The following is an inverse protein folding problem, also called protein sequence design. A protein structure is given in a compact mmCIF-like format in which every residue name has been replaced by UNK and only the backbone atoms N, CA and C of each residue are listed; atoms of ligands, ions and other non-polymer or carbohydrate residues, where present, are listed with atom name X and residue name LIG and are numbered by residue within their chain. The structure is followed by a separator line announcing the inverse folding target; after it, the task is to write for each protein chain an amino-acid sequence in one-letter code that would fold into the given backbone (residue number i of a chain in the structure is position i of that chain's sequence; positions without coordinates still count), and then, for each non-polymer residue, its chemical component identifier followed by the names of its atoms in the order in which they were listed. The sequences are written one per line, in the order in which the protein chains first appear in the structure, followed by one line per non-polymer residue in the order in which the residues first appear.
data_IF_090322223793
#
_entry.id   IF_090322223793
#
_cell.length_a   1.000
_cell.length_b   1.000
_cell.length_c   1.000
_cell.angle_alpha   90.00
_cell.angle_beta   90.00
_cell.angle_gamma   90.00
#
_symmetry.space_group_name_H-M   'P 1'
#
loop_
_entity.id
_entity.type
_entity.pdbx_description
1 polymer ?
#
# COMPACT_ATOMS: atom_id res chain seq x y z
N UNK A 1 -21.79 30.67 1.20
CA UNK A 1 -20.94 29.73 1.23
C UNK A 1 -20.80 28.73 2.27
N UNK A 2 -21.42 27.69 2.54
CA UNK A 2 -21.68 26.98 3.97
C UNK A 2 -20.18 26.26 3.94
N UNK A 3 -18.82 26.80 5.16
CA UNK A 3 -17.79 26.22 5.32
C UNK A 3 -17.98 24.77 5.56
N UNK A 4 -17.48 24.05 4.46
CA UNK A 4 -17.52 22.46 4.35
C UNK A 4 -16.51 22.34 5.51
N UNK A 5 -17.05 21.18 7.13
CA UNK A 5 -16.47 20.87 7.93
C UNK A 5 -15.15 20.16 7.22
N UNK A 6 -14.13 20.24 8.36
CA UNK A 6 -12.93 18.89 7.89
C UNK A 6 -13.82 17.69 8.27
N UNK A 7 -13.61 16.83 7.13
CA UNK A 7 -14.13 15.42 7.70
C UNK A 7 -13.51 15.36 8.42
N UNK A 8 -14.32 14.18 9.35
CA UNK A 8 -13.49 13.28 10.47
C UNK A 8 -12.51 12.71 10.28
N UNK A 9 -12.55 12.27 9.07
CA UNK A 9 -11.34 11.29 8.48
C UNK A 9 -10.43 11.41 8.45
N UNK A 10 -10.48 13.01 8.32
CA UNK A 10 -8.93 13.85 8.80
C UNK A 10 -8.50 14.53 9.76
N UNK A 11 -9.12 13.49 10.92
CA UNK A 11 -9.00 13.91 12.21
C UNK A 11 -7.58 12.88 12.73
N UNK A 12 -6.83 14.02 12.96
CA UNK A 12 -5.58 13.07 13.79
C UNK A 12 -5.88 12.41 14.76
N UNK A 13 -5.25 11.32 15.04
CA UNK A 13 -5.50 10.15 16.04
C UNK A 13 -4.19 10.11 16.96
N UNK A 14 -4.36 9.81 17.92
CA UNK A 14 -3.28 9.08 18.53
C UNK A 14 -3.22 7.68 18.21
N UNK A 15 -1.66 7.39 18.00
CA UNK A 15 -1.41 5.99 17.30
C UNK A 15 -0.66 5.37 18.14
N UNK A 16 -0.31 3.84 18.05
CA UNK A 16 0.41 3.11 19.38
C UNK A 16 2.26 3.71 19.23
N UNK A 17 2.72 3.56 20.32
CA UNK A 17 3.64 4.58 20.83
C UNK A 17 5.28 4.87 19.13
N UNK A 18 4.57 3.34 18.23
CA UNK A 18 5.80 3.43 17.24
C UNK A 18 5.53 4.21 16.12
N UNK A 19 4.28 4.73 15.82
CA UNK A 19 3.72 5.55 14.54
C UNK A 19 3.86 6.86 14.67
N UNK A 20 3.73 8.25 14.18
CA UNK A 20 3.49 9.26 13.92
C UNK A 20 1.84 9.08 14.14
N UNK A 21 1.23 10.71 14.95
CA UNK A 21 -0.10 10.76 14.31
C UNK A 21 -0.52 10.32 12.85
N UNK A 22 -1.58 9.55 12.79
CA UNK A 22 -2.12 9.10 11.60
C UNK A 22 -3.38 9.90 11.63
N UNK A 23 -4.09 10.28 10.27
CA UNK A 23 -5.42 10.98 9.95
C UNK A 23 -6.60 9.46 10.37
N UNK A 24 -7.97 9.52 10.76
CA UNK A 24 -8.48 8.29 10.74
C UNK A 24 -8.97 7.82 9.60
N UNK A 25 -9.02 7.99 8.80
CA UNK A 25 -8.59 7.03 7.11
C UNK A 25 -7.41 6.24 7.03
N UNK A 26 -6.04 6.89 7.54
CA UNK A 26 -4.93 6.05 7.11
C UNK A 26 -4.71 5.18 7.99
N UNK A 27 -5.54 5.41 9.37
CA UNK A 27 -5.28 4.37 10.38
C UNK A 27 -6.64 3.42 10.14
N UNK A 28 -7.72 3.77 9.51
CA UNK A 28 -8.54 3.06 9.28
C UNK A 28 -8.40 1.76 8.20
N UNK A 29 -7.11 2.21 7.03
CA UNK A 29 -6.44 1.71 5.55
C UNK A 29 -5.35 0.43 6.25
N UNK A 30 -4.51 1.12 7.48
CA UNK A 30 -3.99 0.24 8.07
C UNK A 30 -4.21 -0.94 9.09
N UNK A 31 -5.19 -0.51 10.22
CA UNK A 31 -5.82 -1.55 11.21
C UNK A 31 -7.09 -1.76 11.04
N UNK A 32 -7.85 -1.31 10.04
CA UNK A 32 -9.31 -1.26 10.09
C UNK A 32 -9.37 -3.32 9.43
N UNK A 33 -10.94 -3.49 9.53
CA UNK A 33 -10.87 -4.63 9.02
C UNK A 33 -11.83 -4.71 7.96
N UNK A 34 -11.33 -5.59 6.55
CA UNK A 34 -12.03 -4.84 5.04
C UNK A 34 -13.69 -4.41 5.17
N UNK A 35 -14.09 -5.12 6.14
CA UNK A 35 -15.58 -4.38 5.47
C UNK A 35 -15.90 -3.05 5.82
N UNK A 36 -15.12 -2.69 7.37
CA UNK A 36 -14.98 -1.68 7.44
C UNK A 36 -14.38 -0.74 6.63
N UNK A 37 -13.51 -0.98 5.87
CA UNK A 37 -12.26 -0.08 5.19
C UNK A 37 -13.41 0.20 3.58
N UNK A 38 -14.36 -0.64 3.61
CA UNK A 38 -14.64 -0.98 1.87
C UNK A 38 -16.18 0.44 2.03
N UNK A 39 -16.94 0.22 3.29
CA UNK A 39 -17.86 0.88 3.64
C UNK A 39 -17.40 2.50 3.97
N UNK A 40 -16.53 2.60 4.64
CA UNK A 40 -15.54 3.99 5.05
C UNK A 40 -15.38 4.71 3.68
N UNK A 41 -14.34 3.93 2.45
CA UNK A 41 -13.93 3.89 1.41
C UNK A 41 -15.25 4.58 0.48
N UNK A 42 -16.07 3.48 0.73
CA UNK A 42 -18.03 4.29 -0.23
C UNK A 42 -18.71 5.49 -0.14
N UNK A 43 -17.90 6.05 1.57
CA UNK A 43 -18.85 7.41 1.76
C UNK A 43 -17.89 8.61 1.38
N UNK A 44 -16.68 8.40 0.66
CA UNK A 44 -15.84 8.97 0.43
C UNK A 44 -16.11 10.02 -0.81
N UNK A 45 -16.90 10.99 -1.15
CA UNK A 45 -16.74 11.71 -2.30
C UNK A 45 -15.78 12.58 -2.55
N UNK A 46 -15.42 13.36 -4.11
CA UNK A 46 -14.64 13.52 -4.41
C UNK A 46 -15.02 15.13 -3.90
N UNK A 47 -15.42 15.49 -4.19
CA UNK A 47 -15.49 17.19 -3.18
C UNK A 47 -14.86 17.32 -1.65
N UNK A 48 -14.24 16.54 -1.24
CA UNK A 48 -13.60 16.53 0.01
C UNK A 48 -12.26 16.02 -0.74
N UNK A 49 -11.75 17.86 -1.11
CA UNK A 49 -10.25 17.67 -1.80
C UNK A 49 -9.41 17.63 -0.17
N UNK A 50 -9.70 17.82 1.00
CA UNK A 50 -8.72 17.33 1.99
C UNK A 50 -8.47 16.02 2.23
N UNK A 51 -8.99 15.59 1.82
CA UNK A 51 -9.64 13.71 1.80
C UNK A 51 -8.22 13.36 0.64
N UNK A 52 -8.40 13.77 -0.51
CA UNK A 52 -8.13 13.07 -1.61
C UNK A 52 -6.79 13.66 -2.14
N UNK A 53 -6.19 14.59 -1.58
CA UNK A 53 -5.21 14.77 -1.76
C UNK A 53 -3.84 13.84 -0.93
N UNK A 54 -4.54 13.02 -0.44
CA UNK A 54 -3.69 11.97 0.71
C UNK A 54 -3.63 10.62 -0.40
N UNK A 55 -3.86 10.70 -1.18
CA UNK A 55 -3.98 9.10 -2.17
C UNK A 55 -2.60 8.56 -1.48
N UNK A 56 -1.55 9.58 -1.90
CA UNK A 56 0.10 8.84 -1.47
C UNK A 56 0.49 8.53 -0.15
N UNK A 57 -0.94 9.09 0.92
CA UNK A 57 -0.75 8.13 2.24
C UNK A 57 -1.46 6.70 2.24
N UNK A 58 -3.01 6.73 1.95
CA UNK A 58 -3.79 6.09 1.50
C UNK A 58 -2.94 4.32 0.85
N UNK A 59 -2.14 4.56 -0.17
CA UNK A 59 -1.98 3.26 -1.03
C UNK A 59 -0.27 2.76 -0.05
N UNK A 60 0.08 4.12 0.72
CA UNK A 60 1.40 3.64 1.57
C UNK A 60 0.90 2.86 2.51
N UNK A 61 -0.25 3.25 3.68
CA UNK A 61 -0.55 2.76 4.20
C UNK A 61 -1.42 0.75 4.36
N UNK A 62 -2.08 0.88 3.16
CA UNK A 62 -2.42 -0.52 2.90
C UNK A 62 -1.17 -1.27 2.24
N UNK A 63 -0.33 -1.25 1.62
CA UNK A 63 0.86 -1.49 1.38
C UNK A 63 2.10 -1.87 2.52
N UNK A 64 2.10 -1.22 3.41
CA UNK A 64 2.52 -1.33 4.48
C UNK A 64 1.61 -2.28 5.91
N UNK A 65 0.38 -2.27 5.75
CA UNK A 65 -0.07 -3.54 6.35
C UNK A 65 0.21 -4.54 5.91
N UNK A 66 0.37 -4.99 4.59
CA UNK A 66 1.07 -6.05 4.18
C UNK A 66 2.36 -6.09 4.40
N UNK A 67 3.17 -5.36 4.30
CA UNK A 67 4.71 -5.54 4.63
C UNK A 67 4.48 -5.93 6.94
N UNK A 68 3.49 -5.44 7.13
CA UNK A 68 3.84 -5.84 8.87
C UNK A 68 3.17 -6.70 9.02
N UNK A 69 2.29 -7.72 8.48
CA UNK A 69 1.82 -9.71 8.33
C UNK A 69 2.60 -10.07 7.99
N UNK A 70 3.66 -9.79 7.24
CA UNK A 70 4.18 -10.56 6.61
C UNK A 70 5.52 -10.76 7.75
N UNK A 71 5.97 -9.40 8.24
CA UNK A 71 7.41 -9.52 9.33
C UNK A 71 7.10 -10.09 10.45
N UNK A 72 5.41 -10.15 10.72
CA UNK A 72 5.00 -10.73 12.03
C UNK A 72 5.04 -12.64 12.07
N UNK A 73 4.37 -12.75 10.62
CA UNK A 73 4.21 -14.09 10.54
C UNK A 73 2.70 -14.99 10.78
N UNK A 74 2.32 -13.67 10.52
CA UNK A 74 0.59 -14.09 10.47
C UNK A 74 0.02 -14.50 9.31
N UNK A 75 -0.98 -15.47 9.46
CA UNK A 75 -1.24 -15.70 8.28
C UNK A 75 -3.18 -15.69 7.93
N UNK A 76 -3.67 -15.26 9.14
CA UNK A 76 -5.08 -14.60 9.74
C UNK A 76 -5.53 -13.50 8.74
N UNK A 77 -4.44 -12.41 8.78
CA UNK A 77 -4.64 -11.65 8.02
C UNK A 77 -4.58 -10.97 6.78
N UNK A 78 -3.52 -11.99 6.26
CA UNK A 78 -2.79 -11.87 4.94
C UNK A 78 -3.76 -11.42 3.57
N UNK A 79 -4.47 -12.49 3.42
CA UNK A 79 -5.17 -12.42 2.54
C UNK A 79 -6.75 -11.35 2.79
N UNK A 80 -7.08 -10.90 4.21
CA UNK A 80 -7.62 -9.78 4.38
C UNK A 80 -6.81 -8.20 3.93
N UNK A 81 -5.57 -8.74 3.93
CA UNK A 81 -4.99 -7.21 3.54
C UNK A 81 -4.43 -7.43 2.00
N UNK A 82 -4.24 -8.49 1.49
CA UNK A 82 -3.86 -7.92 0.04
C UNK A 82 -5.87 -7.76 -0.52
N UNK A 83 -6.75 -8.01 0.13
CA UNK A 83 -8.37 -7.95 -0.34
C UNK A 83 -8.60 -6.58 -0.14
N UNK A 84 -7.83 -5.77 0.85
CA UNK A 84 -8.18 -4.12 1.43
C UNK A 84 -7.57 -3.92 0.20
N UNK A 85 -5.98 -4.43 -0.01
CA UNK A 85 -5.10 -3.67 -1.19
C UNK A 85 -5.84 -3.93 -2.80
N UNK A 86 -6.17 -4.85 -3.40
CA UNK A 86 -6.76 -4.78 -4.28
C UNK A 86 -8.04 -3.74 -4.31
N UNK A 87 -8.43 -3.55 -3.20
CA UNK A 87 -9.98 -2.92 -3.33
C UNK A 87 -9.34 -1.52 -3.45
N UNK A 88 -8.50 -1.41 -2.47
CA UNK A 88 -8.02 0.43 -3.00
C UNK A 88 -7.03 0.68 -3.92
N UNK A 89 -6.95 -0.37 -4.75
CA UNK A 89 -5.97 -0.18 -5.92
C UNK A 89 -7.58 0.17 -7.04
N UNK A 90 -8.34 -0.54 -6.61
CA UNK A 90 -9.38 -0.61 -7.66
C UNK A 90 -10.42 0.55 -7.69
N UNK A 91 -10.51 0.94 -6.40
CA UNK A 91 -10.68 2.88 -6.23
C UNK A 91 -10.10 3.75 -6.86
N UNK A 92 -8.75 3.38 -6.20
CA UNK A 92 -7.61 5.00 -7.13
C UNK A 92 -8.09 4.66 -8.35
N UNK A 93 -8.27 3.45 -9.38
CA UNK A 93 -8.16 3.53 -10.30
C UNK A 93 -9.60 4.37 -10.81
N UNK A 94 -10.77 3.73 -10.46
CA UNK A 94 -12.04 4.09 -10.84
C UNK A 94 -12.31 5.48 -10.33
N UNK A 95 -11.27 6.33 -9.88
CA UNK A 95 -11.21 7.72 -9.21
C UNK A 95 -10.15 7.91 -10.33
N UNK A 96 -9.84 7.23 -11.38
CA UNK A 96 -8.74 8.18 -11.97
C UNK A 96 -7.37 8.87 -11.52
N UNK A 97 -6.62 8.23 -10.60
CA UNK A 97 -5.56 8.50 -9.73
C UNK A 97 -4.54 7.78 -10.41
N UNK A 98 -3.38 9.12 -10.11
CA UNK A 98 -1.98 8.14 -10.72
C UNK A 98 -1.56 8.01 -9.48
N UNK A 99 -0.79 6.94 -9.70
CA UNK A 99 0.15 6.73 -8.12
C UNK A 99 1.59 7.11 -8.81
N UNK A 100 2.27 8.08 -7.89
CA UNK A 100 3.52 8.97 -8.34
C UNK A 100 4.55 7.88 -8.53
N UNK A 101 5.80 7.81 -9.15
CA UNK A 101 6.69 6.51 -9.04
C UNK A 101 7.46 7.31 -8.07
N UNK A 102 7.15 8.17 -6.86
CA UNK A 102 8.07 7.34 -5.63
C UNK A 102 6.94 6.71 -4.78
N UNK A 103 5.90 6.99 -5.40
CA UNK A 103 5.32 5.72 -3.89
C UNK A 103 5.12 4.40 -4.49
N UNK A 104 5.31 4.10 -6.18
CA UNK A 104 5.71 2.93 -6.74
C UNK A 104 7.34 2.38 -5.84
N UNK A 105 8.26 3.55 -6.04
CA UNK A 105 9.55 2.99 -5.28
C UNK A 105 9.16 2.61 -4.27
N UNK A 106 8.37 2.74 -3.13
CA UNK A 106 8.36 3.01 -1.74
C UNK A 106 7.77 1.43 -2.00
N UNK A 107 6.87 1.19 -2.70
CA UNK A 107 6.09 -0.34 -2.86
C UNK A 107 7.17 -1.20 -2.90
N UNK A 108 8.33 -1.34 -3.95
CA UNK A 108 9.12 -2.01 -4.86
C UNK A 108 10.06 -2.58 -3.35
N UNK A 109 10.39 -1.08 -3.09
CA UNK A 109 11.60 -1.44 -2.41
C UNK A 109 11.56 -1.33 -0.99
N UNK A 110 10.41 -0.77 -0.23
CA UNK A 110 10.16 -1.56 1.21
C UNK A 110 8.87 -2.05 1.26
N UNK A 111 7.97 -1.96 0.68
CA UNK A 111 6.87 -2.22 1.15
C UNK A 111 6.59 -4.19 1.01
N UNK A 112 7.13 -4.40 -0.37
CA UNK A 112 6.78 -6.23 -0.43
C UNK A 112 8.06 -6.96 -0.29
N UNK A 113 9.16 -5.81 0.00
CA UNK A 113 10.16 -6.66 0.09
C UNK A 113 10.78 -6.45 1.94
N UNK A 114 10.81 -7.78 2.45
CA UNK A 114 10.52 -8.31 4.28
C UNK A 114 12.27 -8.25 4.21
N UNK A 115 12.94 -7.40 4.80
CA UNK A 115 14.09 -7.73 5.80
C UNK A 115 13.64 -8.11 7.51
N UNK A 116 13.64 -9.58 7.42
CA UNK A 116 13.46 -10.49 8.42
C UNK A 116 14.78 -10.29 9.76
N UNK A 117 15.33 -9.25 9.93
CA UNK A 117 16.58 -8.82 10.85
C UNK A 117 16.17 -9.76 12.39
N UNK A 118 14.83 -9.61 13.07
CA UNK A 118 14.71 -9.98 14.05
C UNK A 118 14.89 -11.44 14.41
N UNK A 119 14.56 -12.40 13.47
CA UNK A 119 14.20 -13.64 13.86
C UNK A 119 15.11 -15.07 13.08
N UNK A 120 16.34 -14.97 12.78
CA UNK A 120 16.73 -15.88 12.23
C UNK A 120 17.82 -15.75 11.10
N UNK A 121 18.14 -16.73 10.11
CA UNK A 121 18.68 -16.60 9.04
C UNK A 121 18.24 -15.58 8.14
N UNK A 122 18.82 -14.53 7.52
CA UNK A 122 18.23 -13.64 6.56
C UNK A 122 17.30 -14.24 5.23
N UNK A 123 16.24 -14.55 5.75
CA UNK A 123 15.48 -15.25 4.55
C UNK A 123 14.27 -14.50 3.92
N UNK A 124 14.71 -13.51 2.23
CA UNK A 124 13.81 -13.06 1.26
C UNK A 124 12.49 -13.04 1.39
N UNK A 125 11.61 -12.46 1.73
CA UNK A 125 10.49 -12.76 1.46
C UNK A 125 9.53 -11.76 0.92
N UNK A 126 8.21 -12.06 0.01
CA UNK A 126 7.75 -11.03 -0.49
C UNK A 126 6.26 -11.85 -0.27
N UNK A 127 5.98 -10.69 -0.49
CA UNK A 127 3.98 -11.15 -0.71
C UNK A 127 3.60 -11.44 -2.43
N UNK A 128 3.72 -12.77 -2.72
CA UNK A 128 3.41 -12.81 -3.83
C UNK A 128 1.99 -12.34 -4.48
N UNK A 129 1.22 -12.36 -3.56
CA UNK A 129 -0.33 -12.43 -3.70
C UNK A 129 -0.70 -10.63 -3.79
N UNK A 130 0.10 -9.93 -2.95
CA UNK A 130 0.11 -8.26 -3.16
C UNK A 130 0.68 -8.06 -4.18
N UNK A 131 1.57 -8.75 -4.66
CA UNK A 131 2.62 -8.55 -6.01
C UNK A 131 1.75 -8.60 -7.63
N UNK A 132 0.52 -9.78 -7.16
CA UNK A 132 -0.14 -10.15 -8.37
C UNK A 132 -1.08 -8.93 -8.43
N UNK A 133 -1.69 -8.29 -7.09
CA UNK A 133 -2.77 -8.11 -6.93
C UNK A 133 -2.35 -6.16 -8.03
N UNK A 134 -1.32 -5.75 -8.13
CA UNK A 134 -1.16 -4.64 -8.40
C UNK A 134 -0.92 -4.95 -9.67
N UNK A 135 -0.21 -5.85 -10.11
CA UNK A 135 0.33 -6.59 -11.56
C UNK A 135 -1.16 -6.80 -12.64
N UNK A 136 -1.86 -7.11 -11.79
CA UNK A 136 -3.60 -7.38 -12.28
C UNK A 136 -4.39 -6.24 -12.57
N UNK A 137 -4.35 -5.28 -11.54
CA UNK A 137 -5.37 -4.37 -11.50
C UNK A 137 -4.91 -3.08 -12.60
N UNK A 138 -5.40 -2.16 -12.67
CA UNK A 138 -5.77 -1.06 -13.86
C UNK A 138 -4.40 -0.42 -13.51
N UNK A 139 -3.51 -0.39 -12.83
CA UNK A 139 -2.10 -0.04 -12.34
C UNK A 139 -1.06 -1.37 -12.99
N UNK A 140 -1.21 -2.20 -13.48
CA UNK A 140 -0.40 -2.99 -13.73
C UNK A 140 0.57 -2.74 -14.98
N UNK A 141 0.03 -2.26 -16.35
CA UNK A 141 1.07 -1.85 -16.73
C UNK A 141 1.99 -0.50 -16.57
N UNK A 142 1.28 0.57 -15.91
CA UNK A 142 2.25 1.69 -15.13
C UNK A 142 3.19 0.82 -14.34
N UNK A 143 2.90 0.19 -13.22
CA UNK A 143 3.82 -0.63 -12.37
C UNK A 143 4.38 -1.48 -13.08
N UNK A 144 4.77 -2.23 -14.23
CA UNK A 144 5.75 -3.07 -14.82
C UNK A 144 6.30 -2.36 -15.58
N UNK A 145 6.25 -1.14 -16.48
CA UNK A 145 6.65 0.08 -16.87
C UNK A 145 7.76 0.64 -15.91
N UNK A 146 7.13 0.96 -14.91
CA UNK A 146 8.46 1.34 -13.62
C UNK A 146 9.26 0.40 -12.79
N UNK A 147 8.98 -0.59 -13.12
CA UNK A 147 10.06 -1.98 -12.41
C UNK A 147 10.64 -2.27 -13.72
N UNK A 148 10.32 -2.14 -14.61
CA UNK A 148 11.53 -2.27 -15.62
C UNK A 148 12.25 -1.30 -16.27
N UNK A 149 12.12 0.28 -15.85
CA UNK A 149 12.89 1.54 -15.86
C UNK A 149 13.77 1.11 -14.58
N UNK A 150 13.70 0.66 -13.49
CA UNK A 150 14.23 0.51 -12.10
C UNK A 150 15.48 -0.21 -12.56
N UNK A 151 15.27 -1.07 -13.21
CA UNK A 151 16.70 -2.76 -13.46
C UNK A 151 17.39 -1.67 -13.88
N UNK A 152 18.96 -1.47 -12.82
CA UNK A 152 19.62 -1.08 -13.07
C UNK A 152 21.19 -2.30 -12.97
N UNK A 153 22.14 -2.34 -13.50
CA UNK A 153 23.25 -3.21 -12.70
C UNK A 153 23.97 -2.39 -11.62
N UNK A 154 23.76 -1.67 -11.20
CA UNK A 154 24.48 -0.71 -10.33
C UNK A 154 23.42 -0.52 -9.03
N UNK A 155 21.89 -1.13 -9.04
CA UNK A 155 21.15 -1.04 -7.83
C UNK A 155 21.53 -2.07 -6.71
N UNK A 156 21.28 -1.55 -5.14
CA UNK A 156 22.00 -2.45 -4.85
C UNK A 156 20.94 -3.86 -4.54
N UNK A 157 21.80 -5.01 -3.80
CA UNK A 157 20.83 -6.54 -4.16
C UNK A 157 19.47 -5.92 -3.38
N UNK A 158 19.05 -5.65 -2.94
CA UNK A 158 17.53 -5.30 -2.45
C UNK A 158 17.07 -5.18 -3.56
N UNK A 159 17.00 -4.20 -4.07
CA UNK A 159 16.13 -3.64 -5.32
C UNK A 159 16.42 -4.72 -6.58
N UNK A 160 17.24 -4.84 -6.43
CA UNK A 160 17.56 -6.36 -7.85
C UNK A 160 16.91 -7.13 -7.54
N UNK A 161 16.94 -8.06 -5.96
CA UNK A 161 15.45 -9.36 -5.60
C UNK A 161 14.21 -8.81 -5.63
N UNK A 162 13.73 -7.57 -5.47
CA UNK A 162 12.52 -6.87 -5.09
C UNK A 162 12.17 -6.61 -7.10
N UNK A 163 12.70 -6.33 -7.92
CA UNK A 163 12.79 -6.36 -9.32
C UNK A 163 12.62 -7.80 -9.56
N UNK A 164 13.58 -8.97 -9.63
CA UNK A 164 13.23 -10.51 -9.46
C UNK A 164 11.79 -10.98 -8.95
N UNK A 165 11.52 -10.21 -7.82
CA UNK A 165 10.11 -10.89 -7.51
C UNK A 165 8.99 -10.69 -7.79
N UNK A 166 9.25 -9.63 -8.56
CA UNK A 166 8.31 -8.95 -9.35
C UNK A 166 7.65 -9.66 -10.27
N UNK A 167 8.87 -9.20 -11.18
CA UNK A 167 8.61 -9.76 -12.29
C UNK A 167 8.51 -11.73 -12.99
N UNK A 168 8.69 -12.24 -11.75
CA UNK A 168 8.14 -13.34 -11.62
C UNK A 168 6.95 -13.59 -11.43
N UNK A 169 6.05 -12.44 -10.86
CA UNK A 169 4.76 -12.48 -9.90
C UNK A 169 4.06 -12.15 -11.01
N UNK A 170 4.69 -11.07 -12.17
CA UNK A 170 3.22 -10.66 -13.04
C UNK A 170 3.17 -11.09 -14.45
N UNK A 171 4.38 -11.86 -14.26
CA UNK A 171 4.53 -13.22 -16.02
C UNK A 171 3.20 -13.77 -15.98
#
# INVERSE_FOLDING_TARGET
MLNVQPSLLNKKIATPKYYSSMSLLDYITRFGKEDIVRKVYSMISRQDGELYNNSDSILFHATGRIHDILSKGTKENEQESVAIFSFILNSLAHESVNISNEQLWTIVTEKFYIDNLYYGPKVERFNDEAIKAICTSPFGPQFLHYVNNLDNPDNDHKIKISIAAIRRNCQ
#
